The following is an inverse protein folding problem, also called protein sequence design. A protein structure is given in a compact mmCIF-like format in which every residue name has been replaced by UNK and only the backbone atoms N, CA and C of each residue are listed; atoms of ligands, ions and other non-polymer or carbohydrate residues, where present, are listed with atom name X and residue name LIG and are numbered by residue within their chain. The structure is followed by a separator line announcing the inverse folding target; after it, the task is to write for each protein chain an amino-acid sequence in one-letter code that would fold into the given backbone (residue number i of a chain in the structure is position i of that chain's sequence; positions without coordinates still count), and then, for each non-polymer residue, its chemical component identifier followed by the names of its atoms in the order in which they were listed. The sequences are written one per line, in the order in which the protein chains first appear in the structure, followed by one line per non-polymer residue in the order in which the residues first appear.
data_IF_125538068226
#
_entry.id   IF_125538068226
#
_cell.length_a   1.000
_cell.length_b   1.000
_cell.length_c   1.000
_cell.angle_alpha   90.00
_cell.angle_beta   90.00
_cell.angle_gamma   90.00
#
_symmetry.space_group_name_H-M   'P 1'
#
loop_
_entity.id
_entity.type
_entity.pdbx_description
1 polymer ?
#
# COMPACT_ATOMS: atom_id res chain seq x y z
N UNK A 1 -12.68 -24.83 -6.71
CA UNK A 1 -12.31 -23.37 -6.65
C UNK A 1 -12.79 -22.84 -5.41
N UNK A 2 -11.33 -21.70 -4.87
CA UNK A 2 -11.99 -21.35 -3.71
C UNK A 2 -13.12 -20.32 -3.55
N UNK A 3 -13.97 -20.22 -2.39
CA UNK A 3 -15.13 -19.53 -2.78
C UNK A 3 -14.58 -18.72 -2.40
N UNK A 4 -15.05 -17.06 -3.24
CA UNK A 4 -14.89 -15.69 -3.00
C UNK A 4 -15.72 -15.13 -2.55
N UNK A 5 -15.86 -14.15 -1.76
CA UNK A 5 -17.41 -12.97 -1.34
C UNK A 5 -17.83 -12.31 -2.43
N UNK A 6 -16.86 -11.67 -3.11
CA UNK A 6 -17.22 -10.81 -4.46
C UNK A 6 -16.62 -11.50 -5.87
N UNK A 7 -17.70 -11.84 -6.42
CA UNK A 7 -17.41 -12.39 -7.95
C UNK A 7 -16.83 -11.37 -8.56
N UNK A 8 -17.16 -10.19 -8.96
CA UNK A 8 -17.14 -9.08 -9.92
C UNK A 8 -16.31 -8.01 -9.66
N UNK A 9 -15.43 -7.78 -8.05
CA UNK A 9 -15.26 -6.70 -7.42
C UNK A 9 -13.72 -7.81 -6.92
N UNK A 10 -12.51 -6.98 -7.26
CA UNK A 10 -11.33 -7.27 -6.72
C UNK A 10 -10.59 -6.07 -5.53
N UNK A 11 -11.00 -6.29 -4.57
CA UNK A 11 -10.25 -5.62 -3.56
C UNK A 11 -9.05 -5.00 -3.88
N UNK A 12 -7.78 -5.47 -4.46
CA UNK A 12 -6.62 -5.40 -4.48
C UNK A 12 -7.14 -4.28 -6.07
N UNK A 13 -8.00 -4.30 -6.92
CA UNK A 13 -7.98 -2.78 -7.54
C UNK A 13 -7.47 -1.82 -7.30
N UNK A 14 -7.17 -0.73 -7.82
CA UNK A 14 -6.79 0.71 -7.44
C UNK A 14 -7.98 1.37 -7.63
N UNK A 15 -8.81 1.24 -8.15
CA UNK A 15 -10.31 2.07 -7.31
C UNK A 15 -10.68 1.54 -6.41
N UNK A 16 -11.05 0.27 -6.10
CA UNK A 16 -11.50 -0.51 -5.35
C UNK A 16 -10.72 -0.39 -3.79
N UNK A 17 -9.87 -0.48 -3.79
CA UNK A 17 -8.91 0.04 -2.75
C UNK A 17 -8.85 1.38 -2.20
N UNK A 18 -8.63 2.24 -3.38
CA UNK A 18 -8.85 3.93 -2.76
C UNK A 18 -9.93 4.25 -2.36
N UNK A 19 -11.67 2.97 -2.98
CA UNK A 19 -12.84 3.63 -2.58
C UNK A 19 -12.56 3.31 -1.03
N UNK A 20 -12.22 1.85 -0.28
CA UNK A 20 -11.72 1.89 0.53
C UNK A 20 -10.76 2.38 1.40
N UNK A 21 -9.96 3.22 0.98
CA UNK A 21 -9.17 4.05 1.92
C UNK A 21 -9.37 5.43 2.01
N UNK A 22 -10.59 5.60 1.11
CA UNK A 22 -10.94 6.50 1.19
C UNK A 22 -11.49 6.79 2.94
N UNK A 23 -12.42 6.08 3.17
CA UNK A 23 -12.75 6.46 4.53
C UNK A 23 -11.64 6.79 5.56
N UNK A 24 -11.74 7.32 6.37
CA UNK A 24 -10.29 7.85 7.65
C UNK A 24 -10.91 6.59 8.70
N UNK A 25 -11.88 6.23 8.63
CA UNK A 25 -12.07 5.11 10.06
C UNK A 25 -11.37 3.84 9.62
N UNK A 26 -12.01 3.88 8.41
CA UNK A 26 -11.10 2.10 7.96
C UNK A 26 -9.87 2.00 7.49
N UNK A 27 -9.35 3.35 7.25
CA UNK A 27 -7.67 3.86 7.36
C UNK A 27 -7.34 3.57 8.59
N UNK A 28 -8.18 4.32 9.50
CA UNK A 28 -7.66 4.43 11.15
C UNK A 28 -7.63 2.61 11.49
N UNK A 29 -8.12 2.14 11.63
CA UNK A 29 -8.37 0.69 11.69
C UNK A 29 -7.15 -0.31 11.18
N UNK A 30 -7.25 0.22 9.72
CA UNK A 30 -6.27 -1.23 8.99
C UNK A 30 -4.76 -0.43 9.62
N UNK A 31 -4.53 0.83 9.75
CA UNK A 31 -2.52 1.14 9.99
C UNK A 31 -2.69 0.82 11.57
N UNK A 32 -3.93 0.99 12.22
CA UNK A 32 -3.88 0.69 13.91
C UNK A 32 -3.68 -0.70 13.83
N UNK A 33 -4.18 -1.39 12.95
CA UNK A 33 -4.26 -3.11 13.23
C UNK A 33 -2.61 -3.71 12.71
N UNK A 34 -2.26 -3.58 11.98
CA UNK A 34 -1.17 -3.61 10.97
C UNK A 34 -0.04 -3.05 11.42
N UNK A 35 0.21 -1.86 11.96
CA UNK A 35 1.07 -1.15 12.34
C UNK A 35 1.41 -1.34 14.28
N UNK A 36 0.43 -1.95 14.79
CA UNK A 36 0.50 -2.33 15.48
C UNK A 36 0.24 -0.49 16.64
N UNK A 37 -0.56 0.59 15.97
CA UNK A 37 -0.23 2.02 16.59
C UNK A 37 -1.81 1.91 17.32
N UNK A 38 -2.21 2.85 18.21
CA UNK A 38 -2.87 3.25 18.44
C UNK A 38 -3.50 4.53 17.97
N UNK A 39 -3.82 4.93 16.63
CA UNK A 39 -4.11 6.27 16.05
C UNK A 39 -5.06 6.29 15.13
N UNK A 40 -4.70 7.93 14.54
CA UNK A 40 -6.61 8.07 13.56
C UNK A 40 -6.05 8.44 12.98
N UNK A 41 -6.82 7.75 11.66
CA UNK A 41 -6.22 8.67 10.50
C UNK A 41 -7.13 10.38 9.97
N UNK A 42 -6.20 11.23 9.77
CA UNK A 42 -7.17 12.74 10.04
C UNK A 42 -7.57 13.07 8.89
N UNK A 43 -6.54 12.78 7.72
CA UNK A 43 -7.12 12.98 6.61
C UNK A 43 -6.56 11.91 5.28
N UNK A 44 -7.20 11.88 4.37
CA UNK A 44 -6.29 11.35 3.17
C UNK A 44 -5.34 12.36 2.24
N UNK A 45 -4.22 12.40 1.85
CA UNK A 45 -3.64 13.35 1.06
C UNK A 45 -3.33 12.49 -0.60
N UNK A 46 -3.24 13.67 -1.44
CA UNK A 46 -2.92 13.38 -2.43
C UNK A 46 -1.46 12.94 -2.49
N UNK A 47 -1.45 11.65 -3.11
CA UNK A 47 -0.39 10.93 -3.41
C UNK A 47 0.45 10.91 -4.79
N UNK A 48 0.07 12.11 -5.06
CA UNK A 48 0.80 12.18 -6.75
C UNK A 48 2.12 12.93 -5.93
N UNK A 49 3.55 12.67 -6.38
CA UNK A 49 4.32 13.19 -6.50
C UNK A 49 5.24 13.77 -7.77
N UNK A 50 5.19 14.76 -7.65
CA UNK A 50 5.80 15.64 -8.91
C UNK A 50 7.40 15.80 -8.49
N UNK A 51 8.33 15.04 -9.06
CA UNK A 51 9.54 15.14 -8.88
C UNK A 51 10.21 16.29 -10.19
N UNK A 52 10.55 17.56 -10.05
CA UNK A 52 11.15 18.69 -10.59
C UNK A 52 12.60 18.36 -10.45
N UNK A 53 13.35 17.35 -10.95
CA UNK A 53 15.12 17.25 -11.21
C UNK A 53 15.64 18.09 -12.64
N UNK A 54 16.16 19.10 -12.47
CA UNK A 54 16.91 20.16 -13.48
C UNK A 54 16.33 20.71 -14.31
N UNK A 55 16.33 21.96 -14.68
CA UNK A 55 16.22 22.66 -15.80
C UNK A 55 17.30 21.80 -16.82
N UNK A 56 16.70 21.07 -18.25
CA UNK A 56 17.22 20.79 -19.04
C UNK A 56 16.05 19.02 -19.08
N UNK A 57 14.94 19.16 -20.06
CA UNK A 57 15.00 17.81 -20.95
C UNK A 57 14.42 16.66 -19.60
N UNK A 58 13.22 17.25 -18.76
CA UNK A 58 11.49 16.92 -19.20
C UNK A 58 12.16 15.09 -18.71
N UNK A 59 12.10 14.33 -17.82
CA UNK A 59 11.45 13.18 -17.29
C UNK A 59 10.68 13.34 -16.04
N UNK A 60 9.97 13.90 -16.68
CA UNK A 60 8.48 14.35 -15.26
C UNK A 60 8.37 13.05 -14.83
N UNK A 61 8.78 11.95 -14.19
CA UNK A 61 8.52 10.69 -13.33
C UNK A 61 7.90 11.13 -12.13
N UNK A 62 6.27 11.35 -13.00
CA UNK A 62 5.25 11.32 -12.15
C UNK A 62 5.02 9.97 -11.53
N UNK A 63 5.28 9.78 -9.78
CA UNK A 63 5.06 8.56 -9.38
C UNK A 63 3.96 9.05 -8.22
N UNK A 64 2.90 8.59 -8.46
CA UNK A 64 1.40 8.15 -8.11
C UNK A 64 1.60 7.31 -6.53
N UNK A 65 1.44 7.60 -5.66
CA UNK A 65 1.02 6.25 -4.54
C UNK A 65 -0.25 6.10 -4.43
N UNK A 66 -0.56 4.82 -4.32
CA UNK A 66 -1.95 4.95 -4.49
C UNK A 66 -3.08 4.98 -3.21
N UNK A 67 -2.58 5.43 -2.02
CA UNK A 67 -2.79 6.00 -0.68
C UNK A 67 -1.95 6.69 0.26
N UNK A 68 -1.85 7.90 0.75
CA UNK A 68 -1.08 9.03 1.24
C UNK A 68 -2.38 9.20 2.56
N UNK A 69 -1.55 8.51 3.99
CA UNK A 69 -2.88 9.33 4.95
C UNK A 69 -2.04 9.80 6.19
N UNK A 70 -2.22 10.70 6.53
CA UNK A 70 -1.91 11.00 7.65
C UNK A 70 -2.50 11.10 8.54
N UNK A 71 -1.61 10.84 10.19
CA UNK A 71 -2.56 10.46 11.23
C UNK A 71 -2.64 11.52 12.18
N UNK A 72 -3.77 11.57 13.35
CA UNK A 72 -3.59 12.55 14.30
C UNK A 72 -1.92 12.96 15.14
N UNK A 73 -1.36 12.19 15.02
CA UNK A 73 0.08 12.54 15.11
C UNK A 73 0.78 13.02 14.29
N UNK A 74 0.59 13.08 13.08
CA UNK A 74 1.06 14.11 12.15
C UNK A 74 2.13 12.59 11.16
N UNK A 75 2.26 12.14 11.78
CA UNK A 75 2.92 10.59 10.98
C UNK A 75 1.62 10.11 9.47
N UNK A 76 2.54 10.31 8.44
CA UNK A 76 2.42 9.85 7.38
C UNK A 76 2.52 8.27 7.01
N UNK A 77 1.30 7.88 6.35
CA UNK A 77 1.48 6.11 6.02
C UNK A 77 0.91 6.12 4.40
N UNK A 78 1.84 5.51 3.74
CA UNK A 78 1.93 5.57 2.68
C UNK A 78 1.27 3.72 2.70
N UNK A 79 -0.19 3.55 1.70
CA UNK A 79 -0.75 2.51 1.48
C UNK A 79 -0.12 2.36 0.08
N UNK A 80 0.29 0.80 -0.56
CA UNK A 80 0.19 0.50 -1.57
C UNK A 80 -0.10 -0.96 -2.08
N UNK A 81 -0.71 -0.83 -2.81
CA UNK A 81 -1.46 -2.26 -3.38
C UNK A 81 -1.06 -2.66 -4.96
N UNK A 82 -0.18 -3.94 -5.02
CA UNK A 82 0.98 -4.42 -5.71
C UNK A 82 0.08 -5.70 -6.51
N UNK A 83 -0.51 -5.68 -7.64
CA UNK A 83 -1.04 -6.80 -7.97
C UNK A 83 -0.33 -8.01 -8.65
N UNK A 84 0.97 -7.22 -9.40
CA UNK A 84 1.77 -8.20 -10.10
C UNK A 84 3.03 -8.09 -9.77
N UNK A 85 4.02 -9.19 -9.54
CA UNK A 85 5.41 -9.43 -9.58
C UNK A 85 6.32 -8.18 -9.93
N UNK A 86 6.96 -7.21 -9.82
CA UNK A 86 7.46 -5.75 -9.98
C UNK A 86 9.42 -6.51 -9.43
N UNK A 87 10.30 -6.15 -10.19
CA UNK A 87 11.54 -7.35 -9.69
C UNK A 87 11.94 -5.69 -9.08
N UNK A 88 11.35 -4.32 -8.83
CA UNK A 88 12.67 -3.61 -8.34
C UNK A 88 11.15 -2.51 -7.74
N UNK A 89 10.16 -3.19 -6.97
CA UNK A 89 9.36 -3.06 -6.01
C UNK A 89 9.89 -2.36 -4.84
N UNK A 90 10.70 -3.61 -4.11
CA UNK A 90 11.10 -2.73 -2.74
C UNK A 90 12.05 -1.33 -2.88
N UNK A 91 12.76 -1.42 -3.87
CA UNK A 91 13.51 -0.12 -4.15
C UNK A 91 12.90 1.14 -4.26
N UNK A 92 11.29 0.97 -4.99
CA UNK A 92 10.49 2.27 -5.79
C UNK A 92 9.99 2.51 -4.09
N UNK A 93 9.50 1.38 -3.63
CA UNK A 93 8.97 1.83 -1.86
C UNK A 93 9.55 2.42 -1.39
N UNK A 94 10.81 2.06 -1.38
CA UNK A 94 12.12 2.86 -0.57
C UNK A 94 12.00 4.23 -0.90
N UNK A 95 12.38 4.76 -2.35
CA UNK A 95 12.46 5.90 -2.80
C UNK A 95 11.12 6.99 -2.73
N UNK A 96 9.95 6.19 -2.32
CA UNK A 96 8.88 6.85 -2.45
C UNK A 96 8.35 7.44 -0.42
N UNK A 97 9.76 6.51 -0.06
CA UNK A 97 9.40 6.97 1.57
C UNK A 97 10.31 7.94 1.60
N UNK A 98 11.70 7.97 1.55
CA UNK A 98 12.68 9.24 1.25
C UNK A 98 12.08 10.39 0.66
N UNK A 99 11.60 10.28 -0.50
CA UNK A 99 10.53 11.20 -0.97
C UNK A 99 9.61 11.95 0.12
N UNK A 100 8.85 11.24 0.53
CA UNK A 100 7.73 11.53 1.03
C UNK A 100 8.50 12.26 2.72
N UNK A 101 10.08 11.84 3.16
CA UNK A 101 10.34 12.55 4.23
C UNK A 101 10.94 13.79 3.70
N UNK A 102 11.88 14.03 2.74
CA UNK A 102 11.92 15.25 1.75
C UNK A 102 11.21 16.17 1.67
N UNK A 103 9.58 15.93 0.88
CA UNK A 103 8.39 16.75 1.06
C UNK A 103 8.56 17.51 2.59
N UNK A 104 8.30 16.86 3.38
CA UNK A 104 8.03 16.61 4.85
C UNK A 104 8.67 17.90 5.32
N UNK A 105 10.27 17.51 5.08
CA UNK A 105 11.49 18.51 5.61
C UNK A 105 11.22 19.84 4.71
N UNK A 106 10.62 19.84 3.65
CA UNK A 106 10.82 21.12 2.55
C UNK A 106 9.09 21.84 3.24
N UNK A 107 8.50 21.02 4.07
CA UNK A 107 6.91 21.55 4.58
C UNK A 107 7.48 22.72 5.74
N UNK A 108 7.93 21.87 6.28
CA UNK A 108 8.84 22.25 8.14
C UNK A 108 9.49 23.28 7.36
N UNK A 109 10.65 23.74 6.54
CA UNK A 109 11.22 24.78 6.37
C UNK A 109 10.66 25.81 5.86
N UNK A 110 9.77 25.61 5.25
CA UNK A 110 8.60 26.54 4.43
C UNK A 110 7.77 27.36 5.76
N UNK A 111 7.12 26.24 6.92
CA UNK A 111 6.60 27.07 7.70
C UNK A 111 7.10 27.65 9.10
N UNK A 112 8.63 27.00 9.39
CA UNK A 112 9.42 27.24 10.21
C UNK A 112 10.39 28.74 10.01
N UNK A 113 10.93 28.81 8.51
CA UNK A 113 11.69 29.84 7.65
C UNK A 113 12.92 28.92 8.06
N UNK A 114 14.14 29.41 7.76
CA UNK A 114 15.29 29.24 7.59
C UNK A 114 16.43 29.13 9.16
N UNK A 115 16.25 29.90 9.82
CA UNK A 115 17.18 30.07 10.95
C UNK A 115 16.03 28.95 11.94
N UNK A 116 15.23 28.19 12.09
CA UNK A 116 14.84 27.31 13.14
C UNK A 116 15.14 25.89 13.39
N UNK A 117 15.66 25.33 14.15
CA UNK A 117 15.85 24.03 14.29
C UNK A 117 14.36 23.05 13.79
N UNK A 118 14.58 22.49 12.56
CA UNK A 118 13.76 22.00 11.70
C UNK A 118 13.49 20.30 11.68
N UNK A 119 14.93 19.65 12.18
CA UNK A 119 14.99 18.08 12.70
C UNK A 119 14.09 17.96 13.95
N UNK A 120 14.02 18.60 14.82
CA UNK A 120 12.75 18.28 15.90
C UNK A 120 11.40 18.51 15.43
N UNK A 121 11.33 18.45 14.50
CA UNK A 121 9.90 18.59 13.76
C UNK A 121 9.60 17.44 12.79
N UNK A 122 10.63 16.92 12.65
CA UNK A 122 10.33 15.49 11.66
C UNK A 122 9.44 14.72 12.16
N UNK A 123 9.04 14.32 11.39
CA UNK A 123 7.35 13.06 11.28
C UNK A 123 7.81 12.12 11.23
N UNK A 124 7.04 10.62 11.84
CA UNK A 124 7.86 9.48 10.79
C UNK A 124 6.88 9.18 9.69
N UNK A 125 7.77 8.49 8.67
CA UNK A 125 6.83 7.92 7.13
C UNK A 125 6.82 6.35 7.67
N UNK A 126 5.73 5.77 7.31
CA UNK A 126 5.58 4.41 7.55
C UNK A 126 4.88 4.08 5.73
N UNK A 127 5.66 2.38 5.58
CA UNK A 127 4.19 1.79 4.58
C UNK A 127 3.70 1.00 4.54
N UNK A 128 2.76 0.50 4.71
CA UNK A 128 1.82 -0.64 4.43
C UNK A 128 2.03 -1.49 2.76
N UNK A 129 2.29 -2.36 2.44
CA UNK A 129 2.05 -2.54 0.82
C UNK A 129 0.92 -3.60 1.28
N UNK A 130 -0.18 -4.35 0.22
CA UNK A 130 -0.71 -5.41 -0.10
C UNK A 130 -0.36 -5.83 -1.22
N UNK A 131 0.14 -7.00 -0.99
CA UNK A 131 1.09 -7.66 -2.40
C UNK A 131 0.04 -9.12 -3.01
N UNK A 132 -0.45 -9.23 -4.14
CA UNK A 132 -0.79 -10.43 -4.65
C UNK A 132 0.34 -11.73 -4.63
N UNK A 133 1.19 -10.90 -4.95
CA UNK A 133 2.58 -12.09 -5.51
C UNK A 133 3.70 -11.88 -4.06
N UNK A 134 4.11 -12.90 -4.03
CA UNK A 134 4.95 -13.59 -2.95
C UNK A 134 6.04 -12.61 -2.78
N UNK A 135 6.56 -11.83 -2.44
CA UNK A 135 8.04 -11.17 -2.22
C UNK A 135 9.10 -11.84 -1.41
N UNK A 136 8.94 -12.60 -0.46
CA UNK A 136 9.71 -13.43 0.43
C UNK A 136 9.61 -14.27 0.56
N UNK A 137 10.69 -15.34 0.63
CA UNK A 137 10.11 -17.26 0.25
C UNK A 137 9.62 -17.90 1.87
N UNK A 138 9.71 -17.01 2.60
CA UNK A 138 8.95 -17.86 4.29
C UNK A 138 7.17 -18.00 4.01
N UNK A 139 6.89 -18.70 5.03
CA UNK A 139 5.37 -18.13 5.16
C UNK A 139 4.77 -17.66 5.17
N UNK A 140 4.89 -16.70 5.93
CA UNK A 140 4.92 -15.58 6.53
C UNK A 140 3.67 -14.81 5.74
N UNK A 141 2.23 -13.86 6.34
CA UNK A 141 1.49 -13.18 5.06
C UNK A 141 1.59 -12.00 5.35
N UNK A 142 1.83 -11.76 6.87
CA UNK A 142 2.68 -10.18 7.32
C UNK A 142 3.34 -9.85 8.43
N UNK A 143 4.52 -9.17 7.75
CA UNK A 143 5.56 -8.92 8.40
C UNK A 143 5.84 -7.28 8.16
N UNK A 144 6.81 -6.42 9.19
CA UNK A 144 6.90 -5.57 9.50
C UNK A 144 8.98 -5.37 9.38
N UNK A 145 9.16 -4.49 8.73
CA UNK A 145 10.39 -3.85 8.84
C UNK A 145 10.73 -2.50 9.86
N UNK A 146 11.64 -2.43 10.55
CA UNK A 146 12.02 -1.14 11.31
C UNK A 146 13.62 -0.98 11.26
N UNK A 147 14.00 -0.04 11.58
CA UNK A 147 15.49 0.15 12.10
C UNK A 147 15.91 -0.40 13.11
N UNK A 148 16.82 -1.67 13.40
CA UNK A 148 17.42 -2.30 14.81
C UNK A 148 18.76 -2.25 15.25
N UNK A 149 18.84 -1.78 15.94
CA UNK A 149 21.03 -2.39 16.28
C UNK A 149 21.08 -4.00 15.92
N UNK A 150 22.04 -3.92 15.71
CA UNK A 150 22.54 -5.56 15.15
C UNK A 150 22.67 -6.39 16.30
N UNK A 151 23.73 -5.79 17.34
CA UNK A 151 23.81 -6.91 18.86
C UNK A 151 22.72 -6.74 19.16
N UNK A 152 21.81 -5.81 19.67
CA UNK A 152 21.05 -6.10 20.74
C UNK A 152 19.31 -5.98 19.97
N UNK A 153 19.07 -6.55 18.77
CA UNK A 153 17.86 -6.33 17.66
C UNK A 153 16.96 -5.03 18.97
N UNK A 154 17.12 -4.13 19.28
CA UNK A 154 16.61 -3.11 20.11
C UNK A 154 15.88 -2.06 18.71
N UNK A 155 15.05 -1.74 18.67
CA UNK A 155 14.31 -0.83 17.90
C UNK A 155 15.02 0.65 17.90
N UNK A 156 15.88 1.08 16.96
CA UNK A 156 15.82 2.62 16.93
C UNK A 156 14.68 3.39 17.01
N UNK A 157 14.09 4.02 18.35
CA UNK A 157 13.42 5.04 18.50
C UNK A 157 13.80 6.23 18.66
N UNK A 158 13.62 7.29 18.54
CA UNK A 158 13.52 8.79 18.84
C UNK A 158 12.14 9.30 19.27
N UNK A 159 12.67 10.49 19.99
CA UNK A 159 11.68 11.15 20.38
C UNK A 159 10.82 11.95 18.83
N UNK A 160 9.46 11.89 19.27
CA UNK A 160 8.48 12.83 17.93
C UNK A 160 8.25 14.26 18.94
N UNK A 161 8.13 15.17 18.04
CA UNK A 161 6.84 16.19 18.59
C UNK A 161 5.79 16.14 18.91
N UNK A 162 5.08 16.13 20.11
CA UNK A 162 3.41 15.94 20.03
C UNK A 162 2.82 14.61 20.60
N UNK A 163 4.27 13.21 20.67
CA UNK A 163 3.95 12.15 20.46
C UNK A 163 4.80 12.10 21.84
N UNK A 164 3.71 11.15 23.29
CA UNK A 164 4.20 11.10 24.12
C UNK A 164 5.42 9.88 24.09
N UNK A 165 4.87 8.97 23.25
CA UNK A 165 5.88 8.03 22.96
C UNK A 165 7.13 7.31 22.11
N UNK A 166 8.21 7.00 21.98
CA UNK A 166 9.08 7.09 21.00
C UNK A 166 8.57 6.63 19.90
N UNK A 167 8.95 7.14 18.66
CA UNK A 167 8.69 6.13 17.34
C UNK A 167 9.51 5.79 16.61
N UNK A 168 9.74 5.17 15.77
CA UNK A 168 10.52 4.81 14.63
C UNK A 168 10.19 5.51 13.68
N UNK A 169 11.47 5.78 13.07
CA UNK A 169 10.67 7.30 11.68
C UNK A 169 10.64 6.17 10.82
N UNK A 170 10.76 5.16 10.57
CA UNK A 170 10.70 4.25 9.03
C UNK A 170 10.04 3.16 9.58
N UNK A 171 8.75 2.43 9.21
CA UNK A 171 8.45 1.28 9.12
C UNK A 171 8.01 0.74 7.69
N UNK A 172 8.23 -0.12 7.78
CA UNK A 172 7.67 -0.70 5.99
C UNK A 172 7.01 -2.20 6.27
N UNK A 173 5.80 -2.22 6.49
CA UNK A 173 5.19 -3.42 6.41
C UNK A 173 4.47 -4.07 5.39
N UNK A 174 4.01 -5.28 5.51
CA UNK A 174 4.02 -5.99 4.01
C UNK A 174 2.78 -7.26 4.11
N UNK A 175 1.61 -7.24 3.63
CA UNK A 175 0.88 -7.96 3.54
C UNK A 175 0.68 -9.08 2.65
N UNK A 176 0.91 -10.32 2.14
CA UNK A 176 1.57 -11.32 1.32
C UNK A 176 -0.12 -12.15 1.12
N UNK A 177 -0.91 -11.72 0.31
CA UNK A 177 -2.68 -12.16 0.02
C UNK A 177 -1.95 -13.76 -0.19
N UNK A 178 -1.07 -14.13 -1.46
CA UNK A 178 -1.12 -15.49 -1.44
C UNK A 178 -0.55 -16.54 -0.45
N UNK A 179 -0.15 -15.82 0.46
CA UNK A 179 0.03 -16.87 1.90
C UNK A 179 -1.00 -17.04 2.76
N UNK A 180 -2.35 -15.91 2.24
CA UNK A 180 -2.80 -16.40 3.41
C UNK A 180 -3.73 -17.83 3.50
N UNK A 181 -4.02 -18.36 4.53
CA UNK A 181 -4.72 -19.94 4.40
C UNK A 181 -5.64 -19.39 5.92
N UNK A 182 -6.60 -20.24 5.97
CA UNK A 182 -7.76 -20.19 6.71
C UNK A 182 -6.94 -20.62 8.47
N UNK A 183 -5.88 -21.36 8.60
CA UNK A 183 -5.77 -21.51 9.61
C UNK A 183 -4.42 -20.85 10.36
N UNK A 184 -4.13 -19.71 9.17
CA UNK A 184 -2.99 -18.96 9.74
C UNK A 184 -2.67 -18.08 11.29
N UNK A 185 -1.87 -18.45 11.91
CA UNK A 185 -1.61 -17.94 12.90
C UNK A 185 -1.14 -16.76 13.27
N UNK A 186 -2.14 -15.85 12.72
CA UNK A 186 -1.97 -14.40 13.44
C UNK A 186 -3.14 -13.82 14.08
N UNK A 187 -2.90 -12.76 14.75
CA UNK A 187 -3.57 -11.92 15.27
C UNK A 187 -4.91 -11.65 14.25
N UNK A 188 -5.89 -12.06 14.72
CA UNK A 188 -7.46 -11.78 14.23
C UNK A 188 -7.76 -10.26 14.00
N UNK A 189 -7.33 -9.59 14.42
CA UNK A 189 -7.16 -7.44 14.17
C UNK A 189 -5.70 -7.94 12.67
N UNK A 190 -5.34 -8.39 12.72
CA UNK A 190 -4.88 -8.22 11.17
C UNK A 190 -5.08 -9.64 10.45
N UNK A 191 -5.69 -10.66 10.67
CA UNK A 191 -6.01 -11.70 9.86
C UNK A 191 -7.36 -11.15 8.70
N UNK A 192 -8.08 -10.63 9.31
CA UNK A 192 -9.24 -10.27 8.99
C UNK A 192 -9.02 -9.01 7.45
N UNK A 193 -7.89 -8.34 7.72
CA UNK A 193 -7.70 -7.66 6.49
C UNK A 193 -6.88 -8.66 5.65
N UNK A 194 -6.30 -9.56 5.66
CA UNK A 194 -5.81 -10.67 4.84
C UNK A 194 -6.97 -11.48 4.10
N UNK A 195 -8.09 -12.02 5.09
CA UNK A 195 -9.37 -12.09 5.03
C UNK A 195 -10.05 -11.18 3.39
N UNK A 196 -10.25 -9.79 3.83
CA UNK A 196 -10.94 -9.08 3.09
C UNK A 196 -10.36 -8.84 1.75
N UNK A 197 -9.06 -8.45 1.79
CA UNK A 197 -8.00 -8.27 0.88
C UNK A 197 -7.78 -9.03 -0.12
N UNK A 198 -7.67 -10.45 0.35
CA UNK A 198 -7.66 -11.76 -0.44
C UNK A 198 -8.93 -12.56 -0.81
N UNK A 199 -10.34 -11.48 -1.02
CA UNK A 199 -11.60 -11.96 -1.02
C UNK A 199 -11.99 -13.31 -0.47
N UNK A 200 -11.85 -13.61 -0.07
CA UNK A 200 -11.64 -14.80 0.90
C UNK A 200 -12.82 -15.12 2.01
N UNK A 201 -13.61 -15.84 2.58
CA UNK A 201 -14.44 -16.01 3.40
C UNK A 201 -14.20 -15.54 5.28
N UNK A 202 -14.44 -14.78 6.10
CA UNK A 202 -14.26 -14.34 7.16
C UNK A 202 -13.98 -15.28 8.11
N UNK A 203 -13.47 -16.13 9.12
CA UNK A 203 -13.46 -16.88 9.66
C UNK A 203 -13.77 -16.67 10.73
N UNK A 204 -14.38 -15.56 11.07
CA UNK A 204 -15.06 -15.41 12.64
C UNK A 204 -16.05 -13.97 12.07
N UNK A 205 -17.02 -13.68 13.38
CA UNK A 205 -17.62 -12.36 12.20
C UNK A 205 -17.15 -11.07 12.63
N UNK A 206 -17.65 -10.19 12.06
CA UNK A 206 -16.75 -9.04 11.89
C UNK A 206 -17.23 -7.74 12.47
N UNK A 207 -16.61 -6.74 12.95
CA UNK A 207 -17.35 -5.57 13.57
C UNK A 207 -17.68 -4.69 12.37
N UNK A 208 -17.93 -3.94 13.23
CA UNK A 208 -18.80 -2.65 11.79
C UNK A 208 -17.86 -1.95 10.78
N UNK A 209 -16.46 -1.85 11.16
CA UNK A 209 -15.36 -1.34 10.18
C UNK A 209 -15.40 -2.39 9.01
N UNK A 210 -14.75 -3.72 9.52
CA UNK A 210 -14.82 -4.49 8.49
C UNK A 210 -16.32 -4.68 7.48
N UNK A 211 -17.39 -4.98 7.66
CA UNK A 211 -18.32 -5.03 7.58
C UNK A 211 -18.77 -3.78 6.70
N UNK A 212 -18.09 -2.75 6.95
CA UNK A 212 -18.24 -1.17 6.25
C UNK A 212 -17.05 -1.70 4.89
N UNK A 213 -16.00 -1.95 5.41
CA UNK A 213 -15.25 -1.98 4.23
C UNK A 213 -15.53 -3.06 2.56
N UNK A 214 -16.34 -4.02 3.49
CA UNK A 214 -17.16 -5.08 2.65
C UNK A 214 -17.86 -4.64 1.66
N UNK A 215 -18.84 -4.18 2.49
CA UNK A 215 -20.04 -3.44 1.64
C UNK A 215 -19.63 -2.41 0.61
N UNK A 216 -18.61 -2.10 0.67
CA UNK A 216 -17.71 -1.45 -0.49
C UNK A 216 -17.45 -1.65 -1.50
N UNK A 217 -17.32 -2.76 -1.57
CA UNK A 217 -17.09 -4.00 -2.75
C UNK A 217 -18.65 -4.62 -3.01
N UNK A 218 -19.38 -4.45 -2.47
CA UNK A 218 -20.91 -5.26 -3.06
C UNK A 218 -21.30 -4.06 -4.48
N UNK A 219 -20.80 -4.44 -5.80
CA UNK A 219 -21.08 -3.87 -7.11
C UNK A 219 -22.17 -3.41 -7.40
N UNK A 220 -23.46 -4.18 -6.80
CA UNK A 220 -24.76 -3.65 -6.79
C UNK A 220 -25.11 -2.74 -6.36
N UNK A 221 -24.23 -2.21 -5.55
CA UNK A 221 -24.50 -0.85 -4.75
C UNK A 221 -24.09 0.10 -4.86
N UNK A 222 -23.22 0.05 -6.49
CA UNK A 222 -22.37 1.06 -6.52
C UNK A 222 -23.65 1.86 -8.04
N UNK A 223 -22.96 3.22 -7.90
CA UNK A 223 -23.10 4.08 -8.28
C UNK A 223 -23.15 3.87 -10.11
N UNK A 224 -23.87 4.59 -11.17
CA UNK A 224 -24.16 4.01 -12.55
C UNK A 224 -22.85 3.93 -13.09
N UNK A 225 -22.08 5.48 -12.89
CA UNK A 225 -21.03 6.17 -13.01
C UNK A 225 -19.45 5.25 -12.20
N UNK A 226 -19.61 4.80 -11.32
CA UNK A 226 -18.50 3.87 -10.46
C UNK A 226 -18.70 2.62 -11.10
N UNK A 227 -19.46 1.95 -11.86
CA UNK A 227 -19.54 0.81 -12.75
C UNK A 227 -19.10 0.80 -13.73
N UNK A 228 -19.42 2.04 -14.79
CA UNK A 228 -18.80 2.41 -15.93
C UNK A 228 -17.81 2.09 -15.66
N UNK A 229 -17.01 3.53 -14.67
CA UNK A 229 -15.14 3.28 -14.76
C UNK A 229 -14.80 2.44 -14.01
N UNK A 230 -15.36 1.69 -13.44
CA UNK A 230 -14.54 0.05 -13.08
C UNK A 230 -14.54 -1.04 -14.04
N UNK A 231 -15.61 -0.83 -14.99
CA UNK A 231 -16.04 -1.77 -16.32
C UNK A 231 -15.19 -1.20 -17.69
N UNK A 232 -14.99 -0.27 -17.68
CA UNK A 232 -13.87 0.65 -18.13
C UNK A 232 -12.30 -0.14 -18.07
N UNK A 233 -12.31 0.13 -16.67
CA UNK A 233 -10.30 -0.09 -16.37
C UNK A 233 -10.56 -1.38 -16.44
N UNK A 234 -11.31 -2.55 -16.19
CA UNK A 234 -11.14 -3.89 -16.30
C UNK A 234 -10.78 -4.33 -17.72
N UNK A 235 -11.74 -3.81 -18.09
CA UNK A 235 -11.42 -4.21 -19.86
C UNK A 235 -10.51 -3.65 -20.46
N UNK A 236 -9.86 -2.35 -19.95
CA UNK A 236 -8.51 -1.82 -20.64
C UNK A 236 -6.85 -2.96 -20.14
N UNK A 237 -7.51 -3.20 -18.99
CA UNK A 237 -6.38 -4.21 -18.45
C UNK A 237 -6.61 -5.29 -18.81
N UNK A 238 -7.92 -6.29 -19.10
CA UNK A 238 -7.75 -7.42 -20.17
C UNK A 238 -7.17 -7.06 -21.09
N UNK A 239 -7.55 -6.00 -21.67
CA UNK A 239 -6.87 -6.23 -23.18
C UNK A 239 -4.98 -5.83 -23.27
N UNK A 240 -4.89 -5.71 -21.75
CA UNK A 240 -3.28 -5.23 -22.29
C UNK A 240 -2.81 -6.31 -21.49
N UNK A 241 -3.13 -6.97 -20.83
CA UNK A 241 -2.76 -8.65 -20.66
C UNK A 241 -2.98 -9.48 -21.83
N UNK A 242 -4.11 -9.73 -22.49
CA UNK A 242 -4.11 -9.98 -23.99
C UNK A 242 -2.73 -9.57 -24.70
N UNK A 243 -2.95 -8.44 -25.06
CA UNK A 243 -1.61 -7.66 -25.69
C UNK A 243 -0.05 -8.47 -25.23
N UNK A 244 0.18 -8.79 -24.12
CA UNK A 244 1.58 -8.88 -23.29
C UNK A 244 1.75 -10.78 -23.52
N UNK A 245 0.36 -11.22 -23.49
CA UNK A 245 0.31 -12.80 -23.89
C UNK A 245 0.92 -12.93 -25.33
N UNK A 246 0.05 -12.07 -26.04
CA UNK A 246 0.43 -12.45 -27.31
C UNK A 246 1.94 -11.77 -27.67
N UNK A 247 2.59 -11.19 -27.01
CA UNK A 247 3.73 -10.70 -27.37
C UNK A 247 4.81 -11.61 -26.58
N UNK A 248 4.63 -12.15 -25.65
CA UNK A 248 4.98 -12.97 -24.74
C UNK A 248 5.53 -14.28 -26.26
N UNK A 249 4.09 -15.03 -26.48
CA UNK A 249 4.25 -15.87 -27.21
C UNK A 249 4.72 -16.11 -28.63
N UNK A 250 4.63 -14.68 -29.09
CA UNK A 250 5.55 -14.39 -30.54
C UNK A 250 7.17 -14.27 -30.40
N UNK A 251 7.60 -13.99 -29.19
CA UNK A 251 8.82 -14.00 -28.73
C UNK A 251 9.65 -15.05 -28.58
N UNK A 252 8.58 -16.14 -27.99
CA UNK A 252 9.24 -17.78 -27.91
C UNK A 252 9.14 -18.34 -29.13
N UNK A 253 7.98 -17.99 -30.22
CA UNK A 253 8.28 -18.79 -31.63
C UNK A 253 9.35 -17.92 -32.63
N UNK A 254 9.88 -16.81 -32.25
CA UNK A 254 10.93 -16.27 -32.72
C UNK A 254 11.93 -16.47 -32.18
N UNK A 255 12.00 -16.88 -31.01
CA UNK A 255 13.49 -17.78 -30.12
C UNK A 255 13.45 -18.66 -30.64
N UNK A 256 12.64 -19.74 -30.93
CA UNK A 256 12.88 -21.04 -31.37
C UNK A 256 13.13 -21.38 -32.39
N UNK A 257 12.71 -20.41 -33.43
CA UNK A 257 13.20 -19.93 -35.27
C UNK A 257 14.49 -19.93 -35.51
N UNK A 258 15.03 -18.84 -34.18
CA UNK A 258 16.39 -18.79 -35.08
C UNK A 258 17.64 -19.95 -33.72
N UNK A 259 17.12 -20.98 -32.93
CA UNK A 259 17.65 -22.47 -32.45
C UNK A 259 17.79 -23.38 -33.52
N UNK A 260 16.89 -23.08 -35.03
CA UNK A 260 16.66 -24.24 -36.13
C UNK A 260 17.58 -24.03 -36.66
N UNK A 261 18.16 -22.72 -36.87
CA UNK A 261 19.25 -22.36 -38.12
C UNK A 261 20.33 -22.21 -37.48
#
# INVERSE_FOLDING_TARGET
MKKVRHEHVKPTEDLVAKKIFSNTEITSAFISDILGLSVKCSKILDGTQIHSSFEDEILLYNTSLDVLAELDDGTQVIIEIQVSKQLEFLKRLWVYICNQVSKNMDTIRLQLGRTNPIYSELIPVYSVSILEKNYFDDDRAIRSFSLRDDDTNKQLKVDVKGIKEKRNLITMAFLELNKYNPDIRENYNKKRWLELFSNQPFTQSQDEIIESADSMMEYKNWSEEEKAMYDEKTRKYDAYIDTLQYKYVEGIEKGNRTRTN
#
